data_IF_189155758126
#
_entry.id   IF_189155758126
#
_cell.length_a   1.000
_cell.length_b   1.000
_cell.length_c   1.000
_cell.angle_alpha   90.00
_cell.angle_beta   90.00
_cell.angle_gamma   90.00
#
_symmetry.space_group_name_H-M   'P 1'
#
loop_
_entity.id
_entity.type
_entity.pdbx_description
1 polymer ?
#
# COMPACT_ATOMS: atom_id res chain seq x y z
N UNK A 1 3.46 -53.64 -26.53
CA UNK A 1 4.35 -52.28 -27.00
C UNK A 1 5.12 -52.81 -28.40
N UNK A 2 4.60 -52.24 -29.59
CA UNK A 2 5.65 -52.79 -30.75
C UNK A 2 7.21 -52.98 -31.03
N UNK A 3 7.67 -51.69 -30.20
CA UNK A 3 9.07 -51.06 -30.29
C UNK A 3 9.82 -52.25 -29.35
N UNK A 4 9.15 -51.76 -28.10
CA UNK A 4 9.52 -52.59 -26.74
C UNK A 4 10.09 -53.85 -26.95
N UNK A 5 9.64 -54.55 -27.64
CA UNK A 5 9.50 -56.18 -27.65
C UNK A 5 10.71 -56.02 -29.19
N UNK A 6 10.61 -55.73 -30.06
CA UNK A 6 12.07 -55.65 -30.77
C UNK A 6 12.40 -55.38 -30.84
N UNK A 7 13.19 -54.63 -29.72
CA UNK A 7 14.60 -53.95 -28.96
C UNK A 7 14.96 -55.69 -27.75
N UNK A 8 13.59 -55.54 -27.16
CA UNK A 8 14.61 -56.76 -26.28
C UNK A 8 14.78 -58.32 -27.22
N UNK A 9 13.93 -58.10 -28.18
CA UNK A 9 14.70 -59.51 -29.04
C UNK A 9 15.80 -59.85 -29.52
N UNK A 10 16.68 -57.99 -29.67
CA UNK A 10 18.13 -57.96 -30.11
C UNK A 10 19.36 -57.47 -28.90
N UNK A 11 18.43 -57.04 -27.82
CA UNK A 11 19.74 -56.74 -26.92
C UNK A 11 19.05 -57.26 -25.64
N UNK A 12 18.17 -58.26 -25.59
CA UNK A 12 17.97 -58.94 -24.16
C UNK A 12 17.49 -58.22 -23.14
N UNK A 13 17.07 -58.59 -22.01
CA UNK A 13 16.00 -58.16 -20.53
C UNK A 13 17.20 -57.09 -19.84
N UNK A 14 17.74 -57.71 -19.36
CA UNK A 14 19.28 -56.57 -18.66
C UNK A 14 19.77 -55.52 -18.54
N UNK A 15 20.03 -55.13 -20.01
CA UNK A 15 20.42 -53.96 -20.22
C UNK A 15 18.97 -53.10 -20.54
N UNK A 16 18.40 -53.29 -21.18
CA UNK A 16 17.00 -52.96 -21.40
C UNK A 16 16.78 -52.06 -20.20
N UNK A 17 16.11 -53.10 -19.34
CA UNK A 17 15.94 -52.57 -18.31
C UNK A 17 16.64 -51.32 -17.15
N UNK A 18 17.98 -52.05 -17.00
CA UNK A 18 18.63 -50.98 -16.87
C UNK A 18 18.84 -49.53 -17.21
N UNK A 19 18.60 -49.71 -18.36
CA UNK A 19 18.53 -48.68 -19.31
C UNK A 19 17.68 -47.38 -19.16
N UNK A 20 16.51 -48.27 -19.05
CA UNK A 20 15.10 -47.49 -18.94
C UNK A 20 15.15 -46.97 -17.41
N UNK A 21 15.74 -47.25 -16.17
CA UNK A 21 15.42 -47.04 -15.24
C UNK A 21 16.98 -45.92 -14.43
N UNK A 22 17.70 -46.74 -15.49
CA UNK A 22 19.03 -45.06 -15.38
C UNK A 22 18.52 -44.16 -16.43
N UNK A 23 17.56 -43.86 -17.44
CA UNK A 23 16.78 -42.92 -18.10
C UNK A 23 15.62 -42.02 -16.99
N UNK A 24 14.62 -42.84 -16.18
CA UNK A 24 14.04 -42.45 -15.14
C UNK A 24 14.89 -41.14 -14.17
N UNK A 25 16.06 -42.21 -13.72
CA UNK A 25 16.91 -41.32 -12.72
C UNK A 25 17.40 -40.08 -13.37
N UNK A 26 18.39 -40.15 -14.29
CA UNK A 26 18.73 -39.12 -14.97
C UNK A 26 17.55 -38.33 -15.69
N UNK A 27 16.34 -38.32 -15.74
CA UNK A 27 15.19 -37.18 -16.17
C UNK A 27 14.87 -36.81 -14.79
N UNK A 28 15.01 -37.50 -14.04
CA UNK A 28 14.29 -36.82 -12.69
C UNK A 28 15.58 -35.81 -12.29
N UNK A 29 16.92 -36.06 -12.27
CA UNK A 29 17.73 -34.96 -12.02
C UNK A 29 17.68 -34.09 -12.63
N UNK A 30 17.16 -34.04 -14.24
CA UNK A 30 17.40 -33.07 -14.57
C UNK A 30 15.77 -31.97 -14.65
N UNK A 31 14.40 -32.43 -14.03
CA UNK A 31 14.01 -32.03 -13.48
C UNK A 31 13.84 -31.20 -12.47
N UNK A 32 14.84 -31.56 -11.59
CA UNK A 32 15.84 -30.87 -10.09
C UNK A 32 16.11 -29.76 -10.87
N UNK A 33 16.55 -29.47 -11.86
CA UNK A 33 17.19 -27.71 -12.59
C UNK A 33 15.93 -27.07 -13.28
N UNK A 34 14.93 -27.53 -12.83
CA UNK A 34 13.33 -26.42 -13.19
C UNK A 34 13.62 -25.34 -12.92
N UNK A 35 13.12 -23.96 -13.19
CA UNK A 35 13.37 -23.00 -12.27
C UNK A 35 12.33 -21.95 -13.01
N UNK A 36 12.09 -20.79 -12.52
CA UNK A 36 10.94 -19.88 -12.81
C UNK A 36 11.21 -19.39 -14.48
N UNK A 37 12.18 -19.75 -15.06
CA UNK A 37 12.37 -19.14 -16.01
C UNK A 37 12.39 -20.04 -16.78
N UNK A 38 11.96 -21.42 -17.00
CA UNK A 38 12.22 -22.69 -17.70
C UNK A 38 11.38 -22.49 -18.69
N UNK A 39 11.35 -22.34 -20.23
CA UNK A 39 10.42 -23.00 -21.32
C UNK A 39 10.04 -24.23 -21.25
N UNK A 40 8.34 -23.91 -21.58
CA UNK A 40 7.30 -24.92 -21.65
C UNK A 40 8.28 -26.19 -22.25
N UNK A 41 9.00 -26.05 -23.45
CA UNK A 41 9.09 -26.64 -24.27
C UNK A 41 10.07 -27.55 -24.07
N UNK A 42 11.21 -26.74 -23.03
CA UNK A 42 12.06 -27.97 -22.02
C UNK A 42 11.62 -28.72 -20.96
N UNK A 43 10.12 -28.24 -20.36
CA UNK A 43 9.95 -29.21 -19.26
C UNK A 43 9.14 -30.42 -20.22
N UNK A 44 8.20 -30.03 -21.64
CA UNK A 44 8.21 -31.06 -22.06
C UNK A 44 8.62 -32.00 -22.48
N UNK A 45 10.14 -31.75 -22.86
CA UNK A 45 11.31 -32.77 -23.25
C UNK A 45 11.54 -33.41 -22.32
N UNK A 46 11.88 -33.18 -20.74
CA UNK A 46 12.48 -34.13 -20.13
C UNK A 46 10.92 -34.56 -19.55
N UNK A 47 10.01 -34.54 -19.73
CA UNK A 47 8.71 -35.37 -19.53
C UNK A 47 8.51 -36.42 -20.24
N UNK A 48 8.57 -36.46 -21.38
CA UNK A 48 9.16 -37.31 -22.76
C UNK A 48 10.09 -38.22 -21.84
N UNK A 49 11.34 -37.89 -22.21
CA UNK A 49 12.41 -38.58 -21.64
C UNK A 49 11.79 -39.50 -20.24
N UNK A 50 11.59 -39.02 -19.53
CA UNK A 50 10.98 -39.39 -17.67
C UNK A 50 9.50 -40.59 -19.04
N UNK A 51 8.93 -40.71 -18.94
CA UNK A 51 8.05 -41.16 -20.17
C UNK A 51 8.52 -42.70 -20.85
N UNK A 52 9.77 -42.33 -21.92
CA UNK A 52 10.00 -43.46 -22.25
C UNK A 52 11.25 -44.12 -21.26
N UNK A 53 11.93 -43.40 -20.40
CA UNK A 53 12.49 -44.33 -19.74
C UNK A 53 11.62 -45.45 -18.48
N UNK A 54 10.53 -44.82 -18.28
CA UNK A 54 9.21 -45.98 -17.89
C UNK A 54 8.66 -46.60 -18.81
N UNK A 55 8.40 -46.53 -20.03
CA UNK A 55 7.74 -47.68 -20.62
C UNK A 55 8.86 -48.88 -21.14
N UNK A 56 10.26 -47.83 -21.36
CA UNK A 56 11.12 -49.18 -20.88
C UNK A 56 11.67 -50.14 -19.82
N UNK A 57 11.19 -49.51 -18.54
CA UNK A 57 10.84 -50.02 -17.17
C UNK A 57 9.67 -51.02 -17.05
N UNK A 58 8.77 -50.60 -17.60
CA UNK A 58 7.44 -51.70 -17.55
C UNK A 58 7.85 -52.90 -18.51
N UNK A 59 8.19 -53.21 -18.97
CA UNK A 59 8.81 -54.28 -19.95
C UNK A 59 9.15 -55.62 -19.19
N UNK A 60 9.98 -54.61 -17.85
CA UNK A 60 10.91 -55.87 -17.15
C UNK A 60 9.99 -56.93 -16.12
N UNK A 61 8.70 -56.40 -15.95
CA UNK A 61 7.58 -57.10 -15.11
C UNK A 61 7.71 -58.36 -15.76
N UNK A 62 7.43 -58.15 -16.83
CA UNK A 62 6.26 -59.71 -17.94
C UNK A 62 7.57 -60.77 -18.08
N UNK A 63 9.00 -60.38 -18.25
CA UNK A 63 9.82 -61.16 -18.37
C UNK A 63 10.16 -62.41 -17.42
N UNK A 64 9.88 -61.52 -16.22
CA UNK A 64 10.40 -62.18 -15.04
C UNK A 64 9.88 -63.84 -14.85
N UNK A 65 8.12 -63.65 -15.10
CA UNK A 65 7.30 -64.58 -14.96
C UNK A 65 7.78 -65.90 -16.22
N UNK A 66 8.52 -65.52 -17.48
CA UNK A 66 8.85 -66.57 -18.55
C UNK A 66 9.71 -67.70 -17.75
N UNK A 67 10.30 -67.40 -16.70
CA UNK A 67 11.47 -68.10 -15.97
C UNK A 67 11.30 -69.11 -15.54
N UNK A 68 10.25 -69.01 -14.98
CA UNK A 68 9.21 -70.23 -13.85
C UNK A 68 8.25 -71.30 -14.54
N UNK A 69 8.88 -72.68 -14.08
CA UNK A 69 8.05 -73.52 -14.77
C UNK A 69 6.48 -73.54 -14.60
N UNK A 70 6.06 -74.09 -15.61
CA UNK A 70 4.58 -74.23 -15.53
C UNK A 70 3.27 -73.98 -14.42
N UNK A 71 3.98 -75.35 -13.78
CA UNK A 71 3.13 -75.50 -13.20
C UNK A 71 3.05 -75.02 -11.51
N UNK A 72 4.37 -73.40 -11.52
CA UNK A 72 4.90 -72.64 -10.29
C UNK A 72 4.23 -71.04 -11.36
N UNK A 73 3.93 -70.99 -12.33
CA UNK A 73 3.66 -69.75 -12.80
C UNK A 73 2.44 -69.29 -12.06
N UNK A 74 1.08 -69.59 -11.69
CA UNK A 74 0.46 -68.98 -10.67
C UNK A 74 0.80 -68.47 -9.13
N UNK A 75 2.09 -69.39 -9.14
CA UNK A 75 2.84 -68.86 -7.09
C UNK A 75 3.53 -67.70 -7.67
N UNK A 76 4.27 -68.02 -8.63
CA UNK A 76 5.39 -66.75 -9.30
C UNK A 76 4.52 -65.55 -9.33
N UNK A 77 3.21 -65.43 -10.33
CA UNK A 77 2.56 -64.25 -10.52
C UNK A 77 1.99 -63.47 -9.25
N UNK A 78 1.22 -64.27 -8.26
CA UNK A 78 1.10 -63.61 -7.24
C UNK A 78 1.87 -62.95 -6.40
N UNK A 79 3.57 -63.37 -6.24
CA UNK A 79 4.43 -63.04 -5.84
C UNK A 79 5.07 -61.38 -6.49
N UNK A 80 4.50 -61.88 -7.38
CA UNK A 80 5.25 -60.46 -8.14
C UNK A 80 4.13 -59.21 -8.52
N UNK A 81 2.96 -59.94 -8.34
CA UNK A 81 1.80 -58.40 -8.36
C UNK A 81 1.97 -58.16 -6.75
N UNK A 82 2.03 -59.09 -5.87
CA UNK A 82 1.94 -58.75 -4.26
C UNK A 82 3.47 -57.85 -4.10
N UNK A 83 4.47 -57.77 -4.55
CA UNK A 83 5.70 -57.04 -4.72
C UNK A 83 5.32 -55.62 -5.38
N UNK A 84 4.17 -55.92 -6.60
CA UNK A 84 4.27 -54.62 -6.97
C UNK A 84 3.17 -53.86 -6.08
N UNK A 85 2.52 -54.32 -5.62
CA UNK A 85 1.38 -53.88 -4.69
C UNK A 85 1.90 -52.91 -3.40
N UNK A 86 3.01 -53.93 -3.11
CA UNK A 86 3.84 -53.09 -1.74
C UNK A 86 4.96 -52.12 -2.41
N UNK A 87 5.23 -51.99 -3.26
CA UNK A 87 6.63 -50.90 -4.06
C UNK A 87 5.29 -49.72 -4.52
N UNK A 88 4.84 -49.72 -4.66
CA UNK A 88 3.38 -48.81 -5.12
C UNK A 88 2.97 -48.12 -3.65
N UNK A 89 2.88 -48.99 -2.81
CA UNK A 89 2.48 -48.24 -1.44
C UNK A 89 3.34 -47.49 -0.92
N UNK A 90 4.94 -48.25 -0.64
CA UNK A 90 6.03 -47.56 -0.84
C UNK A 90 6.15 -46.42 -1.26
N UNK A 91 6.14 -46.36 -2.67
CA UNK A 91 6.41 -45.32 -3.44
C UNK A 91 5.22 -44.09 -2.92
N UNK A 92 4.32 -44.44 -2.67
CA UNK A 92 3.31 -43.56 -2.64
C UNK A 92 3.35 -42.75 -1.47
N UNK A 93 4.02 -43.52 -0.14
CA UNK A 93 3.95 -43.25 1.24
C UNK A 93 5.48 -42.15 0.95
N UNK A 94 6.52 -42.73 0.40
CA UNK A 94 7.75 -41.77 0.27
C UNK A 94 7.23 -40.63 -0.05
N UNK A 95 6.21 -40.38 -1.24
CA UNK A 95 5.95 -39.19 -2.49
C UNK A 95 5.53 -38.34 -0.88
N UNK A 96 3.83 -39.19 -0.69
CA UNK A 96 3.05 -37.82 0.35
C UNK A 96 4.02 -37.70 1.50
N UNK A 97 5.00 -38.07 1.98
CA UNK A 97 5.54 -37.79 3.30
C UNK A 97 6.29 -36.82 2.79
N UNK A 98 6.88 -36.60 2.06
CA UNK A 98 8.54 -36.10 1.26
C UNK A 98 7.54 -34.39 1.05
N UNK A 99 6.34 -34.84 -0.25
CA UNK A 99 6.02 -33.94 -0.20
C UNK A 99 5.23 -32.86 0.99
N UNK A 100 4.22 -33.27 1.75
CA UNK A 100 3.66 -32.77 2.43
C UNK A 100 4.67 -32.46 3.51
N UNK A 101 6.00 -32.55 3.89
CA UNK A 101 7.25 -32.13 4.87
C UNK A 101 7.67 -30.79 3.92
N UNK A 102 7.94 -30.61 2.68
CA UNK A 102 8.50 -29.71 1.89
C UNK A 102 7.70 -28.57 2.08
N UNK A 103 6.44 -28.92 1.77
CA UNK A 103 5.10 -28.20 1.60
C UNK A 103 5.24 -27.18 2.78
N UNK A 104 5.03 -27.78 3.69
CA UNK A 104 5.38 -27.38 5.43
C UNK A 104 5.98 -26.33 5.65
N UNK A 105 7.14 -26.68 5.43
CA UNK A 105 9.12 -26.09 5.36
C UNK A 105 8.27 -24.44 4.52
N UNK A 106 7.70 -24.92 3.02
CA UNK A 106 7.41 -23.49 2.10
C UNK A 106 6.62 -22.71 2.62
N UNK A 107 5.35 -23.62 3.30
CA UNK A 107 4.58 -22.46 4.05
C UNK A 107 4.98 -21.77 4.91
N UNK A 108 5.99 -22.58 6.36
CA UNK A 108 6.22 -21.37 6.88
C UNK A 108 7.13 -20.51 6.80
N UNK A 109 8.24 -20.50 5.90
CA UNK A 109 9.30 -19.96 5.37
C UNK A 109 8.43 -18.51 4.69
N UNK A 110 7.62 -18.99 3.67
CA UNK A 110 6.67 -17.97 3.37
C UNK A 110 5.74 -17.00 4.13
N UNK A 111 5.53 -17.93 5.43
CA UNK A 111 4.82 -17.12 6.38
C UNK A 111 5.53 -16.18 7.21
N UNK A 112 7.11 -16.53 7.51
CA UNK A 112 7.74 -15.90 8.38
C UNK A 112 8.30 -14.63 7.39
N UNK A 113 8.55 -15.06 6.28
CA UNK A 113 9.02 -14.07 4.88
C UNK A 113 8.04 -13.00 4.86
N UNK A 114 6.54 -12.92 4.89
CA UNK A 114 5.81 -12.18 4.88
C UNK A 114 5.68 -11.19 6.37
N UNK A 115 5.49 -12.20 7.75
CA UNK A 115 5.83 -11.31 9.24
C UNK A 115 6.57 -10.05 8.84
N UNK A 116 8.17 -10.49 8.02
CA UNK A 116 8.91 -9.82 8.32
C UNK A 116 9.02 -8.56 7.25
N UNK A 117 8.42 -9.13 6.24
CA UNK A 117 8.17 -7.67 5.50
C UNK A 117 7.19 -6.93 5.22
N UNK A 118 6.04 -6.97 6.06
CA UNK A 118 5.00 -6.33 6.88
C UNK A 118 5.45 -5.62 8.23
N UNK A 119 6.80 -5.79 8.83
CA UNK A 119 7.30 -5.02 9.60
C UNK A 119 7.99 -4.27 9.13
N UNK A 120 9.01 -4.46 8.25
CA UNK A 120 9.89 -3.77 7.04
C UNK A 120 8.98 -2.63 6.30
N UNK A 121 8.13 -3.03 5.89
CA UNK A 121 7.58 -1.88 5.07
C UNK A 121 6.31 -1.07 6.02
N UNK A 122 6.37 -1.46 7.56
CA UNK A 122 5.89 -0.70 8.74
C UNK A 122 4.12 -0.64 8.43
N UNK A 123 3.94 -1.66 8.05
CA UNK A 123 2.44 -1.61 7.21
C UNK A 123 1.55 -1.35 8.56
N UNK A 124 0.86 -0.38 8.42
CA UNK A 124 -0.08 0.13 9.79
C UNK A 124 -1.19 -1.11 10.08
N UNK A 125 -1.85 -1.42 11.16
CA UNK A 125 -3.30 -1.63 11.73
C UNK A 125 -4.40 -1.06 10.82
N UNK A 126 -5.20 -1.65 10.60
CA UNK A 126 -5.94 -3.44 10.55
C UNK A 126 -5.41 -3.82 9.21
N UNK A 127 -4.53 -3.02 8.44
CA UNK A 127 -3.86 -4.04 7.28
C UNK A 127 -2.95 -4.82 7.51
N UNK A 128 -2.18 -4.39 8.39
CA UNK A 128 -1.30 -5.45 9.06
C UNK A 128 -1.92 -6.95 9.10
N UNK A 129 -2.72 -6.55 10.44
CA UNK A 129 -3.53 -8.10 10.54
C UNK A 129 -4.23 -9.03 9.69
N UNK A 130 -5.10 -7.99 8.76
CA UNK A 130 -5.89 -8.65 7.29
C UNK A 130 -4.96 -9.47 6.38
N UNK A 131 -3.70 -8.50 6.64
CA UNK A 131 -2.74 -8.97 5.60
C UNK A 131 -2.20 -11.03 5.88
N UNK A 132 -2.26 -10.76 7.34
CA UNK A 132 -1.14 -12.18 7.92
C UNK A 132 -2.53 -13.17 8.02
N UNK A 133 -3.82 -12.67 8.15
CA UNK A 133 -4.81 -13.36 8.46
C UNK A 133 -5.30 -14.34 7.38
N UNK A 134 -5.83 -13.55 6.09
CA UNK A 134 -5.85 -13.89 4.85
C UNK A 134 -4.53 -14.63 4.40
N UNK A 135 -3.62 -14.41 4.50
CA UNK A 135 -2.40 -15.32 4.39
C UNK A 135 -2.31 -16.45 4.83
N UNK A 136 -2.74 -16.92 6.36
CA UNK A 136 -2.78 -17.79 6.93
C UNK A 136 -3.80 -18.59 6.75
N UNK A 137 -4.95 -18.17 6.42
CA UNK A 137 -5.92 -18.86 5.72
C UNK A 137 -5.63 -19.28 4.30
N UNK A 138 -4.96 -18.42 3.41
CA UNK A 138 -4.40 -19.52 1.88
C UNK A 138 -3.33 -20.14 2.15
N UNK A 139 -2.69 -20.29 3.37
CA UNK A 139 -1.77 -21.38 3.34
C UNK A 139 -2.14 -22.44 3.89
N UNK A 140 -3.37 -22.51 4.48
CA UNK A 140 -3.92 -23.54 5.41
C UNK A 140 -5.28 -24.06 4.10
N UNK A 141 -5.74 -23.52 3.65
CA UNK A 141 -6.69 -23.86 2.61
C UNK A 141 -6.37 -24.80 1.49
N UNK A 142 -7.14 -25.50 1.46
CA UNK A 142 -6.63 -27.02 0.39
C UNK A 142 -7.41 -26.41 -1.34
N UNK A 143 -8.53 -25.49 -0.68
CA UNK A 143 -9.47 -25.02 -2.03
C UNK A 143 -9.04 -23.90 -2.13
N UNK A 144 -8.68 -22.91 -2.03
CA UNK A 144 -8.35 -21.02 -2.16
C UNK A 144 -7.52 -20.85 -3.20
N UNK A 145 -7.69 -21.38 -4.46
CA UNK A 145 -6.91 -20.78 -5.16
C UNK A 145 -6.54 -19.36 -5.43
N UNK A 146 -7.59 -18.48 -4.69
CA UNK A 146 -7.62 -17.01 -5.08
C UNK A 146 -7.72 -15.95 -4.42
N UNK A 147 -7.09 -16.72 -3.30
CA UNK A 147 -6.65 -15.45 -2.42
C UNK A 147 -5.96 -14.26 -2.52
N UNK A 148 -5.57 -13.97 -3.48
CA UNK A 148 -5.23 -12.33 -4.18
C UNK A 148 -6.20 -11.84 -3.97
N UNK A 149 -7.39 -12.54 -4.82
CA UNK A 149 -8.87 -11.57 -5.04
C UNK A 149 -9.54 -11.38 -3.50
N UNK A 150 -9.17 -12.64 -2.58
CA UNK A 150 -9.70 -12.05 -1.31
C UNK A 150 -9.45 -11.19 -0.39
N UNK A 151 -7.68 -11.03 -0.59
CA UNK A 151 -6.81 -10.34 0.18
C UNK A 151 -7.36 -8.80 -0.33
N UNK A 152 -7.32 -8.13 -1.78
CA UNK A 152 -7.53 -7.28 -2.37
C UNK A 152 -9.05 -7.14 -1.75
N UNK A 153 -10.15 -7.88 -1.85
CA UNK A 153 -11.35 -7.65 -1.03
C UNK A 153 -11.24 -6.97 0.37
N UNK A 154 -10.71 -8.00 1.17
CA UNK A 154 -10.53 -7.43 2.62
C UNK A 154 -9.67 -6.37 2.86
N UNK A 155 -9.01 -5.72 2.07
CA UNK A 155 -7.72 -4.90 2.37
C UNK A 155 -8.81 -3.75 1.62
N UNK A 156 -9.77 -3.42 0.82
CA UNK A 156 -10.70 -2.68 0.56
C UNK A 156 -11.62 -2.65 1.68
N UNK A 157 -12.33 -3.52 1.96
CA UNK A 157 -13.10 -2.98 3.63
C UNK A 157 -12.33 -2.23 4.78
N UNK A 158 -10.99 -2.78 4.58
CA UNK A 158 -10.23 -1.79 6.03
C UNK A 158 -10.36 -0.25 4.98
N UNK A 159 -10.01 0.16 3.50
CA UNK A 159 -9.82 1.21 3.24
C UNK A 159 -10.70 2.37 4.03
N UNK A 160 -11.58 2.56 4.55
CA UNK A 160 -12.93 3.10 4.67
C UNK A 160 -12.24 3.67 7.02
N UNK A 161 -11.80 2.59 7.17
CA UNK A 161 -11.65 2.52 8.76
C UNK A 161 -10.33 3.60 8.77
N UNK A 162 -10.78 4.90 9.36
CA UNK A 162 -9.43 5.67 9.68
C UNK A 162 -8.75 4.87 10.62
N UNK A 163 -7.26 4.97 9.91
CA UNK A 163 -6.19 4.91 10.61
C UNK A 163 -5.57 6.19 11.20
N UNK A 164 -4.80 5.64 12.19
CA UNK A 164 -3.87 6.82 13.19
C UNK A 164 -3.05 7.01 12.03
N UNK A 165 -2.82 8.68 11.45
CA UNK A 165 -1.92 8.92 10.77
C UNK A 165 -0.49 9.10 10.95
N UNK A 166 0.19 8.25 10.14
CA UNK A 166 1.67 7.74 9.84
C UNK A 166 2.25 8.11 9.36
N UNK A 167 2.93 9.15 9.54
CA UNK A 167 4.16 9.86 8.44
C UNK A 167 4.29 9.02 7.51
N UNK A 168 4.24 9.63 5.96
CA UNK A 168 4.55 8.54 5.07
C UNK A 168 6.22 8.11 4.97
N UNK A 169 6.25 7.00 4.55
CA UNK A 169 7.73 6.43 4.76
C UNK A 169 8.84 6.80 3.65
N UNK A 170 7.96 6.58 2.37
CA UNK A 170 8.74 7.08 1.21
C UNK A 170 9.44 8.48 1.35
N UNK A 171 10.69 8.62 1.27
CA UNK A 171 11.29 10.02 1.63
C UNK A 171 10.47 11.43 0.68
N UNK A 172 10.79 11.04 -0.31
CA UNK A 172 10.02 12.11 -1.19
C UNK A 172 8.44 12.16 -0.49
N UNK A 173 7.16 11.54 -0.62
CA UNK A 173 5.96 11.96 -0.20
C UNK A 173 6.44 12.71 1.36
N UNK A 174 7.42 11.90 2.43
CA UNK A 174 7.51 12.40 3.55
C UNK A 174 8.07 14.10 3.06
N UNK A 175 9.06 14.49 2.62
CA UNK A 175 8.92 16.14 1.54
C UNK A 175 7.91 16.87 2.29
N UNK A 176 6.83 16.53 1.11
CA UNK A 176 5.60 16.84 0.68
C UNK A 176 4.75 16.94 2.10
N UNK A 177 4.55 16.10 2.50
CA UNK A 177 3.54 16.16 3.42
C UNK A 177 4.30 16.53 5.08
N UNK A 178 5.66 17.27 5.44
CA UNK A 178 6.17 18.04 5.85
C UNK A 178 5.79 19.51 5.49
N UNK A 179 6.00 19.73 4.42
CA UNK A 179 5.77 20.68 3.52
C UNK A 179 4.28 21.85 3.96
N UNK A 180 3.31 20.47 3.37
CA UNK A 180 1.62 20.75 4.29
C UNK A 180 1.80 20.97 5.18
N UNK A 181 2.47 20.03 6.55
CA UNK A 181 2.36 20.27 7.47
C UNK A 181 3.17 22.43 8.11
N UNK A 182 4.04 22.83 7.73
CA UNK A 182 4.59 23.96 7.63
C UNK A 182 3.61 25.38 7.25
N UNK A 183 2.93 24.68 6.06
CA UNK A 183 1.80 25.30 5.48
C UNK A 183 0.66 25.76 6.48
N UNK A 184 -0.08 24.55 7.16
CA UNK A 184 -0.66 24.16 8.13
C UNK A 184 -0.38 25.47 9.13
N UNK A 185 0.33 24.73 10.26
CA UNK A 185 1.25 25.60 11.17
C UNK A 185 1.00 26.90 11.11
N UNK A 186 1.87 27.50 9.69
CA UNK A 186 2.15 29.16 9.60
C UNK A 186 0.42 29.76 9.13
N UNK A 187 -0.25 28.84 8.30
CA UNK A 187 -1.55 29.51 8.60
C UNK A 187 -2.49 29.57 9.59
N UNK A 188 -2.06 28.30 10.90
CA UNK A 188 -2.91 28.23 12.29
C UNK A 188 -2.36 29.72 12.85
N UNK A 189 -1.16 30.07 12.79
CA UNK A 189 -0.18 30.92 13.86
C UNK A 189 -0.50 32.37 13.22
N UNK A 190 -0.90 32.93 11.33
CA UNK A 190 -1.16 33.74 11.13
C UNK A 190 -2.67 33.96 11.31
N UNK A 191 -3.69 33.29 10.93
CA UNK A 191 -5.12 33.13 11.46
C UNK A 191 -5.44 33.60 12.72
N UNK A 192 -4.65 32.69 13.50
CA UNK A 192 -4.99 33.51 15.23
C UNK A 192 -4.59 34.69 15.77
N UNK A 193 -2.83 35.12 15.01
CA UNK A 193 -2.75 36.61 15.28
C UNK A 193 -4.01 37.58 14.59
N UNK A 194 -4.28 37.24 13.20
CA UNK A 194 -5.39 38.13 13.10
C UNK A 194 -6.85 37.85 13.89
N UNK A 195 -7.14 37.06 14.32
CA UNK A 195 -8.39 36.84 14.97
C UNK A 195 -8.22 37.77 16.36
N UNK A 196 -6.92 37.96 16.89
CA UNK A 196 -6.83 37.92 18.21
C UNK A 196 -7.03 39.94 18.43
N UNK A 197 -5.78 39.98 17.10
CA UNK A 197 -5.90 41.41 16.62
C UNK A 197 -7.50 42.04 16.33
N UNK A 198 -8.55 41.77 15.53
CA UNK A 198 -9.98 41.91 15.49
C UNK A 198 -10.80 41.99 16.33
N UNK A 199 -10.53 40.97 16.91
CA UNK A 199 -11.21 40.97 19.05
C UNK A 199 -10.77 42.12 19.41
N UNK A 200 -9.52 42.38 19.34
CA UNK A 200 -9.00 43.92 20.14
C UNK A 200 -9.48 45.10 19.82
N UNK A 201 -10.26 44.88 18.12
CA UNK A 201 -9.95 46.02 17.23
C UNK A 201 -11.69 46.49 17.67
N UNK A 202 -12.33 45.32 17.42
CA UNK A 202 -14.02 45.06 17.93
C UNK A 202 -14.09 45.45 19.07
N UNK A 203 -13.73 45.12 20.23
CA UNK A 203 -13.84 45.12 21.58
C UNK A 203 -13.57 46.81 22.01
N UNK A 204 -12.74 47.76 21.57
CA UNK A 204 -12.10 49.40 21.33
C UNK A 204 -13.41 49.81 20.80
N UNK A 205 -14.20 49.32 19.36
CA UNK A 205 -15.27 49.78 18.75
C UNK A 205 -16.36 49.70 19.65
N UNK A 206 -16.44 48.90 20.27
CA UNK A 206 -18.24 48.46 21.08
C UNK A 206 -17.89 49.60 22.48
N UNK A 207 -16.36 49.39 23.31
CA UNK A 207 -16.14 50.54 24.35
C UNK A 207 -16.85 52.37 23.73
N UNK A 208 -15.73 52.76 22.63
CA UNK A 208 -16.29 53.72 21.84
C UNK A 208 -17.55 53.96 21.56
N UNK A 209 -18.39 52.85 20.73
CA UNK A 209 -20.12 52.95 20.99
C UNK A 209 -20.69 52.97 22.02
N UNK A 210 -20.38 52.74 23.42
CA UNK A 210 -20.91 52.95 24.27
C UNK A 210 -20.46 54.06 25.27
N UNK A 211 -19.25 54.77 24.87
CA UNK A 211 -18.63 55.85 24.88
C UNK A 211 -19.40 57.06 24.19
N UNK A 212 -19.38 56.75 22.92
CA UNK A 212 -20.04 57.99 22.30
C UNK A 212 -21.89 58.35 22.51
N UNK A 213 -22.40 56.84 23.03
CA UNK A 213 -23.73 57.76 23.82
C UNK A 213 -23.71 58.51 24.63
N UNK A 214 -23.04 58.56 24.97
CA UNK A 214 -23.03 59.18 26.62
C UNK A 214 -22.43 60.23 26.82
N UNK A 215 -21.43 61.44 25.58
CA UNK A 215 -21.30 62.75 25.52
C UNK A 215 -20.16 63.08 24.37
N UNK A 216 -20.94 64.05 23.11
CA UNK A 216 -20.15 64.69 22.01
C UNK A 216 -18.26 64.66 22.10
N UNK A 217 -18.50 65.14 22.91
CA UNK A 217 -16.68 65.12 23.41
C UNK A 217 -15.71 64.12 23.22
N UNK A 218 -16.19 63.02 23.89
CA UNK A 218 -15.78 61.64 24.41
C UNK A 218 -15.69 60.58 22.81
N UNK A 219 -16.22 61.49 21.62
CA UNK A 219 -15.99 60.78 20.47
C UNK A 219 -14.69 60.87 20.13
N UNK A 220 -14.80 62.13 19.76
CA UNK A 220 -13.16 62.59 19.22
C UNK A 220 -11.60 61.85 19.57
N UNK A 221 -12.27 61.95 21.57
CA UNK A 221 -11.26 61.56 22.24
C UNK A 221 -10.82 60.01 21.72
N UNK A 222 -11.50 59.06 21.82
CA UNK A 222 -11.47 57.56 21.70
C UNK A 222 -11.02 57.20 20.51
N UNK A 223 -11.95 58.10 19.18
CA UNK A 223 -11.38 57.87 17.81
C UNK A 223 -9.82 58.39 17.28
N UNK A 224 -9.52 59.22 18.00
CA UNK A 224 -7.72 59.87 18.27
C UNK A 224 -7.43 58.76 18.93
N UNK A 225 -7.55 58.14 19.95
CA UNK A 225 -6.60 56.71 20.83
C UNK A 225 -6.53 55.48 20.47
N UNK A 226 -7.90 55.78 19.26
CA UNK A 226 -7.20 54.30 18.71
C UNK A 226 -6.99 53.82 17.17
N UNK A 227 -6.61 55.22 16.48
CA UNK A 227 -5.87 55.19 15.38
C UNK A 227 -4.18 55.41 15.96
N UNK A 228 -3.88 56.12 16.82
CA UNK A 228 -2.64 56.16 17.63
C UNK A 228 -2.20 54.60 18.02
N UNK A 229 -3.03 54.00 18.82
CA UNK A 229 -2.57 52.71 19.46
C UNK A 229 -3.18 51.54 18.27
N UNK A 230 -3.61 51.82 17.18
CA UNK A 230 -3.06 50.66 15.77
C UNK A 230 -3.08 51.67 14.55
N UNK A 231 -1.50 52.12 14.80
CA UNK A 231 -0.82 52.93 13.71
C UNK A 231 -0.98 51.99 12.30
N UNK A 232 -0.05 50.75 12.42
CA UNK A 232 0.23 50.30 11.30
C UNK A 232 -1.30 49.49 10.79
N UNK A 233 -2.72 49.32 11.28
CA UNK A 233 -3.73 49.13 10.91
C UNK A 233 -4.53 50.34 10.03
N UNK A 234 -4.33 51.67 10.57
CA UNK A 234 -4.61 53.05 9.71
C UNK A 234 -3.53 53.38 8.86
N UNK A 235 -2.42 52.80 8.57
CA UNK A 235 -1.82 53.33 7.78
C UNK A 235 -1.94 52.17 6.49
N UNK A 236 -2.04 51.49 6.78
CA UNK A 236 -2.59 50.10 5.67
C UNK A 236 -3.67 50.18 5.12
N UNK A 237 -4.56 50.98 5.71
CA UNK A 237 -5.84 51.40 5.54
C UNK A 237 -5.73 52.85 4.64
N UNK A 238 -4.68 53.34 4.87
CA UNK A 238 -4.38 54.65 4.03
C UNK A 238 -3.61 54.35 3.00
N UNK A 239 -3.03 53.46 2.35
CA UNK A 239 -2.40 52.90 1.18
C UNK A 239 -3.89 52.30 0.19
N UNK A 240 -4.97 52.15 0.68
CA UNK A 240 -5.62 51.61 -0.13
C UNK A 240 -6.40 53.08 -1.03
N UNK A 241 -5.85 53.98 -0.41
CA UNK A 241 -6.99 55.42 -1.46
C UNK A 241 -6.78 55.57 -3.09
N UNK A 242 -5.57 54.57 -3.58
CA UNK A 242 -5.37 55.28 -5.16
C UNK A 242 -6.26 54.05 -5.33
N UNK A 243 -6.50 52.59 -4.99
CA UNK A 243 -7.62 51.69 -5.50
C UNK A 243 -8.90 52.24 -5.39
N UNK A 244 -9.04 52.71 -4.59
CA UNK A 244 -10.64 53.60 -4.09
C UNK A 244 -10.63 54.75 -4.75
N UNK A 245 -9.75 55.50 -5.43
CA UNK A 245 -10.26 56.49 -6.36
C UNK A 245 -10.00 55.41 -8.11
N UNK A 246 -9.64 54.51 -7.55
CA UNK A 246 -9.64 53.89 -9.40
C UNK A 246 -11.23 53.10 -9.41
N UNK A 247 -11.56 52.36 -8.23
CA UNK A 247 -12.74 51.82 -8.26
C UNK A 247 -14.20 53.05 -7.91
N UNK A 248 -13.95 54.26 -7.60
CA UNK A 248 -14.38 55.07 -7.41
C UNK A 248 -15.48 55.57 -9.17
N UNK A 249 -14.21 55.24 -10.06
CA UNK A 249 -14.43 55.79 -11.57
C UNK A 249 -14.99 55.07 -12.01
N UNK A 250 -15.12 53.62 -11.27
CA UNK A 250 -16.36 52.53 -12.29
C UNK A 250 -17.52 52.34 -11.40
N UNK A 251 -18.11 53.24 -10.52
CA UNK A 251 -18.95 52.92 -9.55
C UNK A 251 -20.32 53.42 -10.08
N UNK A 252 -21.26 52.17 -10.47
CA UNK A 252 -22.68 52.95 -11.00
C UNK A 252 -23.74 53.16 -10.34
N UNK A 253 -23.77 52.37 -9.32
CA UNK A 253 -24.55 52.41 -8.26
C UNK A 253 -25.03 52.96 -7.10
N UNK A 254 -26.17 53.58 -6.45
CA UNK A 254 -26.28 54.17 -5.52
C UNK A 254 -25.58 53.78 -3.99
N UNK A 255 -25.56 52.72 -4.09
CA UNK A 255 -25.06 51.43 -2.71
C UNK A 255 -23.65 51.57 -2.75
N UNK A 256 -22.96 51.16 -3.98
CA UNK A 256 -21.57 51.45 -3.62
C UNK A 256 -20.92 52.87 -3.71
N UNK A 257 -21.46 53.72 -4.42
CA UNK A 257 -21.24 55.28 -4.13
C UNK A 257 -21.14 55.55 -2.75
N UNK A 258 -22.46 55.25 -1.96
CA UNK A 258 -22.55 55.68 -0.46
C UNK A 258 -21.29 54.79 0.25
N UNK A 259 -20.87 53.19 0.01
CA UNK A 259 -19.81 52.91 0.74
C UNK A 259 -18.35 53.43 0.33
N UNK A 260 -18.31 53.82 -1.09
CA UNK A 260 -17.36 54.59 -1.53
C UNK A 260 -16.77 55.78 -0.56
N UNK A 261 -17.83 56.35 -0.38
CA UNK A 261 -18.09 57.72 0.07
C UNK A 261 -17.72 57.67 1.85
N UNK A 262 -18.17 56.77 2.38
CA UNK A 262 -17.94 56.40 3.36
C UNK A 262 -16.45 55.89 3.94
N UNK A 263 -15.46 54.72 3.22
CA UNK A 263 -14.77 54.63 3.05
C UNK A 263 -13.32 55.44 2.76
N UNK A 264 -14.14 56.56 2.33
CA UNK A 264 -13.53 57.61 1.89
C UNK A 264 -13.27 58.54 3.04
N UNK A 265 -14.13 58.70 3.77
CA UNK A 265 -14.33 59.68 5.12
C UNK A 265 -13.22 58.99 6.23
N UNK A 266 -13.06 57.28 6.26
CA UNK A 266 -12.26 56.72 7.05
C UNK A 266 -10.72 56.44 6.97
N UNK A 267 -10.32 56.96 5.68
CA UNK A 267 -9.38 56.95 5.13
C UNK A 267 -9.12 58.63 5.53
N UNK A 268 -9.60 59.42 5.47
CA UNK A 268 -9.59 60.86 5.81
C UNK A 268 -9.21 61.15 7.13
N UNK A 269 -10.17 60.51 7.82
CA UNK A 269 -10.26 60.67 9.43
C UNK A 269 -8.72 59.91 9.94
N UNK A 270 -8.44 58.73 9.25
CA UNK A 270 -7.47 57.98 9.90
C UNK A 270 -6.11 58.71 9.45
N UNK A 271 -6.32 59.44 8.22
CA UNK A 271 -4.58 60.39 7.81
C UNK A 271 -4.46 61.44 8.97
N UNK A 272 -5.86 62.13 9.29
CA UNK A 272 -5.80 63.33 10.36
C UNK A 272 -5.01 62.73 11.56
N UNK A 273 -5.41 61.40 12.11
CA UNK A 273 -5.21 60.45 13.15
C UNK A 273 -4.13 59.76 13.32
N UNK A 274 -3.55 59.82 11.81
CA UNK A 274 -1.87 59.56 11.81
C UNK A 274 -0.99 61.19 11.55
N UNK A 275 -1.54 62.24 11.66
CA UNK A 275 -0.96 63.49 11.17
C UNK A 275 0.06 63.55 12.26
N UNK A 276 1.58 64.41 11.59
CA UNK A 276 2.56 64.52 12.70
C UNK A 276 2.21 65.63 13.58
N UNK A 277 1.39 66.33 12.89
CA UNK A 277 0.97 67.87 13.66
C UNK A 277 -0.34 67.64 14.21
N UNK A 278 -1.18 66.72 14.55
CA UNK A 278 -2.21 66.26 15.40
C UNK A 278 -1.43 65.38 16.81
N UNK A 279 -0.74 66.07 18.04
CA UNK A 279 -0.90 65.59 18.86
C UNK A 279 -1.79 65.46 19.89
N UNK A 280 -2.96 66.02 20.48
CA UNK A 280 -3.62 65.78 21.07
C UNK A 280 -5.18 66.08 20.68
N UNK A 281 -6.22 65.39 21.73
CA UNK A 281 -7.37 65.38 21.39
C UNK A 281 -8.18 66.72 20.65
N UNK A 282 -7.71 67.94 21.06
CA UNK A 282 -8.69 68.56 20.28
C UNK A 282 -8.30 69.53 19.51
N UNK A 283 -6.69 69.65 18.70
CA UNK A 283 -5.90 69.55 17.43
C UNK A 283 -6.93 68.05 16.27
N UNK A 284 -7.38 67.10 17.11
CA UNK A 284 -8.07 66.68 16.23
C UNK A 284 -9.46 66.46 15.98
N UNK A 285 -10.17 67.09 16.87
CA UNK A 285 -11.24 67.33 17.14
C UNK A 285 -11.64 68.36 16.11
N UNK A 286 -10.75 69.48 15.98
CA UNK A 286 -11.01 70.50 15.78
C UNK A 286 -10.70 70.14 14.30
N UNK A 287 -9.62 69.59 13.61
CA UNK A 287 -9.44 68.90 12.15
C UNK A 287 -10.97 68.58 11.50
N UNK A 288 -11.68 66.81 12.01
CA UNK A 288 -12.50 66.71 11.74
C UNK A 288 -13.78 67.12 11.60
N UNK A 289 -13.87 68.39 12.68
CA UNK A 289 -15.31 69.03 12.20
C UNK A 289 -15.08 70.04 11.29
N UNK A 290 -14.09 70.48 10.55
CA UNK A 290 -13.78 70.85 10.13
C UNK A 290 -14.05 70.36 8.34
N UNK A 291 -14.03 68.62 8.47
CA UNK A 291 -14.18 67.56 7.14
C UNK A 291 -15.80 67.53 7.09
N UNK A 292 -16.95 67.83 7.76
CA UNK A 292 -18.27 67.45 7.37
C UNK A 292 -19.00 67.82 9.05
N UNK A 293 -20.02 68.79 8.51
CA UNK A 293 -21.38 68.88 9.32
C UNK A 293 -22.22 67.40 9.59
N UNK A 294 -22.07 66.27 9.57
CA UNK A 294 -23.22 65.35 9.59
C UNK A 294 -22.36 63.98 10.06
N UNK A 295 -21.99 64.13 11.19
CA UNK A 295 -22.37 63.31 12.51
C UNK A 295 -22.63 61.64 12.59
N UNK A 296 -24.12 62.09 11.78
CA UNK A 296 -25.04 61.14 12.10
C UNK A 296 -24.47 59.74 10.54
N UNK A 297 -24.18 60.07 9.77
CA UNK A 297 -23.52 59.34 8.43
C UNK A 297 -22.22 58.70 9.23
N UNK A 298 -21.34 59.31 9.85
CA UNK A 298 -20.47 58.83 10.68
C UNK A 298 -20.30 57.27 11.93
N UNK A 299 -21.74 57.76 13.09
CA UNK A 299 -22.43 56.78 13.02
C UNK A 299 -22.71 55.29 12.47
N UNK A 300 -23.60 55.55 11.16
CA UNK A 300 -23.78 54.67 10.22
C UNK A 300 -22.78 53.97 9.92
N UNK A 301 -21.50 54.70 9.26
CA UNK A 301 -20.41 53.88 9.19
C UNK A 301 -19.71 53.02 9.83
N UNK A 302 -19.41 53.83 10.99
CA UNK A 302 -19.00 52.86 12.22
C UNK A 302 -20.16 51.84 12.62
N UNK A 303 -21.16 51.76 12.57
CA UNK A 303 -21.53 49.89 12.55
C UNK A 303 -21.64 49.26 12.25
N UNK A 304 -21.39 49.96 10.34
CA UNK A 304 -21.28 49.04 8.99
C UNK A 304 -19.89 48.45 9.14
N UNK A 305 -18.92 49.17 9.73
CA UNK A 305 -17.60 48.52 9.87
C UNK A 305 -17.95 47.81 11.08
N UNK A 306 -18.17 47.62 12.08
CA UNK A 306 -18.18 46.72 13.12
C UNK A 306 -19.12 45.59 12.64
N UNK A 307 -19.94 45.86 11.86
CA UNK A 307 -20.74 44.36 11.17
C UNK A 307 -19.60 43.73 10.58
N UNK A 308 -19.21 44.82 9.43
CA UNK A 308 -17.94 44.40 8.46
C UNK A 308 -16.96 43.05 9.00
N UNK A 309 -16.34 43.67 10.17
CA UNK A 309 -15.38 43.07 11.20
C UNK A 309 -16.17 42.00 12.25
N UNK A 310 -17.21 41.75 12.31
CA UNK A 310 -17.57 40.63 12.67
C UNK A 310 -17.88 39.27 11.90
N UNK A 311 -18.01 39.31 10.52
CA UNK A 311 -18.31 38.59 9.46
C UNK A 311 -17.10 38.52 9.24
N UNK A 312 -15.95 39.40 9.18
CA UNK A 312 -14.53 38.85 8.35
C UNK A 312 -13.49 37.63 9.98
N UNK A 313 -14.39 38.34 11.38
CA UNK A 313 -13.57 37.73 12.23
C UNK A 313 -14.45 36.00 11.91
N UNK A 314 -15.90 36.39 12.33
CA UNK A 314 -16.42 34.80 11.84
C UNK A 314 -16.02 33.94 10.74
N UNK A 315 -15.52 34.39 9.57
CA UNK A 315 -15.22 33.94 8.51
C UNK A 315 -13.61 33.62 9.11
N UNK A 316 -12.69 34.06 9.63
CA UNK A 316 -11.48 33.58 9.40
C UNK A 316 -11.67 32.94 10.80
N UNK A 317 -12.52 32.58 11.32
CA UNK A 317 -12.81 31.15 12.60
C UNK A 317 -13.49 30.06 12.08
N UNK A 318 -14.19 30.57 10.75
CA UNK A 318 -14.31 29.61 9.88
C UNK A 318 -13.77 29.04 8.69
N UNK A 319 -12.65 29.15 9.11
CA UNK A 319 -11.45 29.28 7.74
C UNK A 319 -10.83 27.66 7.69
N UNK A 320 -11.81 26.78 7.55
CA UNK A 320 -11.12 25.33 8.13
C UNK A 320 -11.16 24.57 6.51
N UNK A 321 -11.47 25.68 5.45
CA UNK A 321 -11.64 24.39 4.16
C UNK A 321 -10.35 24.63 3.74
N UNK A 322 -9.17 25.49 3.97
CA UNK A 322 -7.57 24.99 3.69
C UNK A 322 -7.13 24.60 4.44
N UNK A 323 -7.42 23.93 5.81
CA UNK A 323 -7.11 23.58 6.68
C UNK A 323 -7.67 22.15 6.54
N UNK A 324 -8.60 22.08 6.01
CA UNK A 324 -9.59 20.26 5.46
C UNK A 324 -8.62 20.07 4.44
N UNK A 325 -8.19 20.94 3.27
CA UNK A 325 -7.73 20.34 2.22
C UNK A 325 -6.71 19.71 2.15
N UNK A 326 -5.70 20.59 3.01
CA UNK A 326 -4.68 20.24 3.87
C UNK A 326 -4.25 18.89 4.32
N UNK A 327 -5.42 18.60 5.47
CA UNK A 327 -5.27 17.44 5.77
C UNK A 327 -6.10 15.84 4.92
N UNK A 328 -7.12 16.56 3.48
CA UNK A 328 -7.10 15.72 2.88
C UNK A 328 -6.11 15.25 2.25
N UNK A 329 -4.95 16.66 1.45
CA UNK A 329 -3.94 16.18 0.88
C UNK A 329 -2.87 15.44 1.75
N UNK A 330 -2.49 15.63 2.85
CA UNK A 330 -2.13 14.66 3.92
C UNK A 330 -2.45 13.38 4.14
N UNK A 331 -3.86 12.93 3.88
CA UNK A 331 -4.25 11.58 4.00
C UNK A 331 -4.13 10.82 2.40
N UNK A 332 -4.65 11.73 1.56
CA UNK A 332 -4.15 11.25 0.30
C UNK A 332 -2.78 10.69 -0.03
N UNK A 333 -1.48 11.75 0.69
CA UNK A 333 -0.17 11.12 0.57
C UNK A 333 0.00 10.15 1.31
N UNK A 334 -0.39 9.63 2.13
CA UNK A 334 -0.28 8.58 3.33
C UNK A 334 -1.08 7.44 2.26
N UNK A 335 -2.35 7.36 1.79
CA UNK A 335 -2.93 6.46 0.69
C UNK A 335 -1.95 5.82 -0.08
N UNK A 336 -1.47 6.92 -0.79
CA UNK A 336 -0.55 6.34 -2.19
C UNK A 336 0.64 6.13 -1.43
N UNK A 337 1.54 6.14 -0.65
CA UNK A 337 2.48 5.75 -0.05
C UNK A 337 1.90 3.92 0.91
N UNK A 338 1.51 4.19 1.68
CA UNK A 338 0.41 3.06 1.85
C UNK A 338 0.36 1.56 0.35
N UNK A 339 -0.51 2.33 -0.85
CA UNK A 339 -0.79 1.69 -1.80
C UNK A 339 0.64 1.32 -2.59
N UNK A 340 1.69 1.75 -2.04
CA UNK A 340 2.97 1.11 -2.83
C UNK A 340 3.45 0.49 -2.39
N UNK A 341 3.15 0.42 -1.15
CA UNK A 341 4.02 -0.76 0.49
C UNK A 341 3.17 -1.49 0.13
N UNK A 342 1.51 -1.62 0.19
CA UNK A 342 0.81 -3.31 -0.52
C UNK A 342 1.62 -3.88 -1.69
N UNK A 343 1.66 -2.94 -2.16
CA UNK A 343 1.67 -3.79 -3.93
C UNK A 343 3.20 -4.03 -4.06
N UNK A 344 4.39 -4.03 -3.12
CA UNK A 344 5.46 -3.96 -2.77
C UNK A 344 5.34 -5.74 -2.08
N UNK A 345 4.51 -5.59 -1.01
CA UNK A 345 4.51 -6.95 -0.14
C UNK A 345 3.88 -7.51 -0.95
N UNK A 346 2.88 -7.68 -1.89
CA UNK A 346 2.25 -8.65 -2.57
C UNK A 346 3.24 -9.39 -3.95
N UNK A 347 4.07 -7.89 -4.45
CA UNK A 347 4.75 -8.51 -5.19
C UNK A 347 6.00 -9.77 -4.68
N UNK A 348 6.64 -9.12 -3.36
CA UNK A 348 7.65 -9.82 -2.65
C UNK A 348 7.20 -11.30 -2.21
N UNK A 349 6.10 -11.23 -1.81
CA UNK A 349 5.28 -12.54 -0.99
C UNK A 349 5.13 -13.60 -2.20
N UNK A 350 4.76 -12.90 -3.41
CA UNK A 350 4.21 -13.89 -5.13
C UNK A 350 5.79 -14.25 -5.53
N UNK A 351 6.89 -13.95 -5.28
CA UNK A 351 8.50 -14.48 -5.70
C UNK A 351 8.97 -15.50 -4.44
N UNK A 352 8.53 -15.13 -2.96
CA UNK A 352 8.83 -16.02 -1.85
C UNK A 352 8.28 -17.15 -1.96
N UNK A 353 6.77 -17.32 -2.50
CA UNK A 353 6.17 -18.09 -2.48
C UNK A 353 6.62 -19.14 -4.14
N UNK A 354 6.77 -18.21 -5.10
CA UNK A 354 7.77 -19.17 -6.26
C UNK A 354 8.46 -19.80 -5.93
N UNK A 355 9.35 -19.35 -5.03
CA UNK A 355 10.92 -19.53 -4.99
C UNK A 355 10.68 -21.18 -3.55
N UNK A 356 9.57 -20.61 -3.14
CA UNK A 356 9.80 -21.83 -1.93
C UNK A 356 9.32 -22.83 -3.19
N UNK A 357 8.16 -22.33 -3.18
CA UNK A 357 7.65 -23.95 -4.30
C UNK A 357 8.42 -24.29 -5.21
N UNK A 358 9.53 -23.77 -6.12
CA UNK A 358 10.21 -24.39 -6.71
C UNK A 358 11.59 -25.21 -6.00
N UNK A 359 11.75 -25.04 -4.68
CA UNK A 359 12.77 -25.34 -3.96
C UNK A 359 12.02 -26.76 -3.45
N UNK A 360 10.22 -26.76 -3.23
CA UNK A 360 9.77 -28.06 -2.65
C UNK A 360 10.05 -29.15 -3.83
N UNK A 361 9.49 -28.60 -4.87
CA UNK A 361 9.67 -29.70 -6.08
C UNK A 361 10.82 -30.12 -6.34
N UNK A 362 11.80 -29.78 -6.22
CA UNK A 362 13.41 -29.68 -6.77
C UNK A 362 13.42 -30.89 -5.80
N UNK A 363 13.48 -30.54 -4.43
CA UNK A 363 13.76 -31.70 -3.08
C UNK A 363 12.97 -32.83 -3.26
N UNK A 364 11.92 -32.61 -3.66
CA UNK A 364 11.11 -34.09 -4.02
C UNK A 364 11.64 -34.60 -5.03
N UNK A 365 11.54 -34.25 -6.58
CA UNK A 365 12.55 -34.59 -7.08
C UNK A 365 13.82 -35.48 -7.38
N UNK A 366 14.39 -35.05 -6.81
CA UNK A 366 15.70 -35.46 -5.97
C UNK A 366 15.87 -36.93 -5.34
N UNK A 367 14.57 -36.66 -4.31
CA UNK A 367 14.37 -37.62 -3.24
C UNK A 367 13.90 -38.87 -4.15
N UNK A 368 13.30 -38.60 -4.96
CA UNK A 368 12.54 -39.94 -6.08
C UNK A 368 13.92 -40.03 -7.34
N UNK A 369 14.53 -39.39 -7.72
CA UNK A 369 15.95 -39.88 -8.39
C UNK A 369 17.45 -40.27 -7.45
N UNK A 370 17.18 -40.35 -6.61
CA UNK A 370 18.10 -41.20 -5.18
C UNK A 370 17.67 -42.05 -5.32
N UNK A 371 16.01 -42.30 -4.79
CA UNK A 371 15.70 -43.72 -4.35
C UNK A 371 15.83 -44.51 -6.06
N UNK A 372 14.98 -43.93 -6.86
CA UNK A 372 15.12 -45.07 -8.07
C UNK A 372 16.65 -45.35 -8.62
N UNK A 373 17.84 -44.47 -8.41
CA UNK A 373 19.01 -44.85 -8.75
C UNK A 373 19.31 -45.72 -7.55
N UNK A 374 19.75 -45.82 -6.53
CA UNK A 374 19.86 -46.73 -5.55
C UNK A 374 19.25 -48.40 -5.87
N UNK A 375 17.94 -48.11 -6.01
CA UNK A 375 17.28 -49.46 -6.49
C UNK A 375 17.34 -49.99 -7.64
N UNK A 376 18.06 -49.18 -8.71
CA UNK A 376 18.84 -49.59 -10.01
C UNK A 376 19.81 -50.31 -10.05
N UNK A 377 20.75 -49.70 -8.89
CA UNK A 377 21.84 -50.76 -8.40
C UNK A 377 21.76 -51.85 -7.74
N UNK A 378 21.11 -51.81 -7.14
CA UNK A 378 20.42 -53.01 -5.90
C UNK A 378 19.98 -53.97 -7.11
N UNK A 379 18.92 -53.62 -7.97
CA UNK A 379 18.51 -54.55 -9.19
C UNK A 379 19.59 -55.48 -10.19
N UNK A 380 20.93 -54.36 -10.54
CA UNK A 380 21.39 -55.06 -10.97
C UNK A 380 23.11 -56.45 -10.22
N UNK A 381 22.35 -56.03 -8.47
CA UNK A 381 23.51 -57.28 -7.91
C UNK A 381 22.93 -58.35 -7.34
N UNK A 382 21.10 -58.31 -7.58
CA UNK A 382 20.19 -59.05 -7.08
C UNK A 382 20.36 -60.30 -7.96
N UNK A 383 20.43 -60.08 -9.04
CA UNK A 383 20.17 -61.21 -10.29
C UNK A 383 21.25 -62.38 -10.24
N UNK A 384 21.35 -63.47 -9.48
CA UNK A 384 21.80 -64.26 -9.58
C UNK A 384 22.58 -64.93 -10.65
N UNK A 385 22.94 -65.11 -11.63
CA UNK A 385 23.07 -66.37 -13.01
C UNK A 385 23.12 -67.69 -11.96
N UNK A 386 21.99 -68.02 -11.90
CA UNK A 386 21.80 -69.38 -11.04
C UNK A 386 21.95 -70.43 -12.57
N UNK A 387 23.19 -71.13 -12.59
CA UNK A 387 23.22 -72.55 -12.98
C UNK A 387 21.81 -73.06 -12.82
N UNK A 388 20.91 -73.18 -13.62
CA UNK A 388 20.29 -74.46 -13.78
C UNK A 388 20.99 -74.98 -14.47
N UNK A 389 21.86 -76.13 -14.69
CA UNK A 389 22.07 -77.27 -15.05
C UNK A 389 21.34 -78.30 -14.99
N UNK A 390 20.96 -78.96 -16.66
CA UNK A 390 20.53 -80.11 -16.97
C UNK A 390 20.59 -80.92 -15.95
N UNK A 391 18.78 -81.51 -15.73
CA UNK A 391 18.44 -82.63 -15.06
C UNK A 391 16.50 -82.72 -15.86
N UNK A 392 16.47 -83.02 -17.03
CA UNK A 392 15.41 -83.48 -17.48
C UNK A 392 15.36 -83.93 -18.63
N UNK A 393 16.39 -84.94 -18.96
CA UNK A 393 16.68 -85.69 -19.87
C UNK A 393 16.06 -87.33 -18.79
N UNK A 394 15.11 -87.79 -18.60
CA UNK A 394 14.38 -89.29 -18.91
C UNK A 394 12.76 -89.01 -18.84
#
# INVERSE_FOLDING_TARGET
MPLGTKLQKKVGYKPLITSGIVLMGISLLMLTRLNQSTSWISMVSMMIILGLGFGLGCLSIVSAVQFVSQDKAGMASGIVNASRQLGTCLGIALLVGTMTHTTNLAKDAIRKDSNNEIARLAIPEPFSTTMKTDLNHALNSETDNNWQVTLKADLKKNQNRRYSIVQPQNSNLKKVYNGTQTIKCSYGRASKQYQDSMEQLILGQKKMSTAIADTQDTQYQLLFELIKSNSNGAEQLCTYENDLKLLSQQSETPANMKKEQLLTMLIAVSKIGLSPAVQTESQFKSQIELLSPNTKSLLVGQQQLLDGQMALLAGLKKSDKLVTGLNQIQTGLYDIDLERRVISYTTILRNSKNTNLTTAYTDTFLVAAIFILLFATAGMYTDREGEFHEDAKE
#
